data_IF_019436480686
#
_entry.id   IF_019436480686
#
_cell.length_a   1.000
_cell.length_b   1.000
_cell.length_c   1.000
_cell.angle_alpha   90.00
_cell.angle_beta   90.00
_cell.angle_gamma   90.00
#
_symmetry.space_group_name_H-M   'P 1'
#
loop_
_entity.id
_entity.type
_entity.pdbx_description
1 polymer ?
#
# COMPACT_ATOMS: atom_id res chain seq x y z
N UNK A 1 28.53 -3.06 -7.86
CA UNK A 1 28.33 -2.55 -8.95
C UNK A 1 28.51 -0.84 -8.78
N UNK A 2 28.86 -0.40 -9.82
CA UNK A 2 29.25 0.97 -9.58
C UNK A 2 27.63 2.06 -9.66
N UNK A 3 27.25 2.62 -8.47
CA UNK A 3 25.97 3.04 -8.57
C UNK A 3 25.20 4.53 -9.29
N UNK A 4 26.81 5.14 -10.18
CA UNK A 4 26.66 5.94 -10.90
C UNK A 4 25.88 5.72 -12.44
N UNK A 5 26.20 4.43 -12.81
CA UNK A 5 26.18 3.42 -13.60
C UNK A 5 24.84 2.80 -14.01
N UNK A 6 23.97 3.12 -13.51
CA UNK A 6 22.33 2.65 -13.63
C UNK A 6 21.49 3.23 -12.21
N UNK A 7 19.98 3.26 -12.66
CA UNK A 7 18.95 3.80 -11.78
C UNK A 7 18.90 3.03 -10.92
N UNK A 8 18.83 3.04 -9.58
CA UNK A 8 18.87 2.06 -7.94
C UNK A 8 17.12 1.85 -8.01
N UNK A 9 17.08 0.89 -7.23
CA UNK A 9 15.69 1.01 -6.64
C UNK A 9 15.38 1.99 -5.83
N UNK A 10 16.29 2.11 -4.93
CA UNK A 10 16.35 3.61 -3.56
C UNK A 10 15.80 5.04 -4.59
N UNK A 11 16.07 4.88 -5.78
CA UNK A 11 15.69 5.99 -6.76
C UNK A 11 15.05 6.02 -7.40
N UNK A 12 13.78 5.08 -7.53
CA UNK A 12 12.41 4.72 -8.07
C UNK A 12 11.37 5.86 -7.77
N UNK A 13 11.55 6.21 -6.11
CA UNK A 13 10.76 7.25 -6.24
C UNK A 13 10.71 8.85 -6.09
N UNK A 14 12.06 8.81 -6.35
CA UNK A 14 12.65 10.28 -7.03
C UNK A 14 12.30 10.36 -8.46
N UNK A 15 12.96 9.39 -8.93
CA UNK A 15 12.58 9.03 -10.70
C UNK A 15 10.80 9.34 -10.99
N UNK A 16 9.33 8.88 -10.05
CA UNK A 16 8.42 9.15 -10.09
C UNK A 16 7.58 10.49 -9.74
N UNK A 17 8.72 10.83 -9.08
CA UNK A 17 8.31 12.47 -8.38
C UNK A 17 9.06 13.54 -9.16
N UNK A 18 9.98 13.33 -10.00
CA UNK A 18 10.52 14.46 -11.36
C UNK A 18 11.62 14.91 -10.21
N UNK A 19 12.05 14.40 -8.69
CA UNK A 19 13.29 15.40 -8.43
C UNK A 19 14.52 14.59 -8.37
N UNK A 20 14.93 15.43 -10.13
CA UNK A 20 15.65 14.47 -10.69
C UNK A 20 17.14 14.89 -10.70
N UNK A 21 17.15 16.21 -10.29
CA UNK A 21 18.61 17.92 -10.32
C UNK A 21 19.62 16.46 -9.21
N UNK A 22 18.90 16.19 -8.07
CA UNK A 22 19.83 15.50 -6.89
C UNK A 22 20.20 14.45 -7.87
N UNK A 23 19.30 13.29 -8.09
CA UNK A 23 19.70 12.17 -8.99
C UNK A 23 20.68 12.30 -10.16
N UNK A 24 20.61 13.30 -10.56
CA UNK A 24 21.31 13.93 -12.25
C UNK A 24 22.48 13.95 -11.31
N UNK A 25 23.31 15.10 -10.76
CA UNK A 25 24.38 15.50 -9.82
C UNK A 25 24.79 14.22 -9.36
N UNK A 26 24.22 13.74 -8.39
CA UNK A 26 24.84 12.49 -8.49
C UNK A 26 25.80 11.38 -9.14
N UNK A 27 24.80 10.96 -10.14
CA UNK A 27 25.26 9.95 -11.41
C UNK A 27 26.56 10.36 -12.21
N UNK A 28 26.14 11.85 -11.99
CA UNK A 28 27.16 12.80 -13.22
C UNK A 28 28.89 12.96 -12.26
N UNK A 29 28.69 12.48 -10.88
CA UNK A 29 29.39 12.43 -10.41
C UNK A 29 29.56 13.86 -9.56
N UNK A 30 28.96 15.20 -10.05
CA UNK A 30 29.03 16.12 -9.57
C UNK A 30 28.44 16.51 -8.31
N UNK A 31 27.89 15.51 -7.07
CA UNK A 31 27.75 15.98 -5.84
C UNK A 31 27.89 14.11 -5.12
N UNK A 32 28.61 14.04 -4.29
CA UNK A 32 29.08 12.94 -3.29
C UNK A 32 27.43 12.72 -3.12
N UNK A 33 27.25 11.28 -2.90
CA UNK A 33 25.93 10.55 -2.15
C UNK A 33 26.09 11.57 -0.67
N UNK A 34 24.74 11.20 0.09
CA UNK A 34 24.17 11.69 1.45
C UNK A 34 25.03 10.71 2.19
N UNK A 35 25.89 10.61 3.47
CA UNK A 35 26.65 9.74 4.34
C UNK A 35 25.36 9.48 5.06
N UNK A 36 24.62 8.25 5.31
CA UNK A 36 23.52 7.97 6.23
C UNK A 36 24.36 6.94 7.24
N UNK A 37 25.74 6.77 7.52
CA UNK A 37 25.98 6.52 8.73
C UNK A 37 25.68 6.84 10.31
N UNK A 38 25.46 8.37 10.51
CA UNK A 38 24.56 8.67 11.60
C UNK A 38 23.25 8.96 11.15
N UNK A 39 22.51 8.50 10.88
CA UNK A 39 21.13 8.39 10.15
C UNK A 39 20.48 7.00 11.12
N UNK A 40 20.20 8.09 11.77
CA UNK A 40 19.60 6.58 13.48
C UNK A 40 18.36 5.59 12.77
N UNK A 41 17.73 5.63 11.66
CA UNK A 41 16.64 5.32 11.20
C UNK A 41 17.20 3.91 10.30
N UNK A 42 18.23 4.32 9.65
CA UNK A 42 19.17 4.06 8.64
C UNK A 42 20.29 2.61 9.10
N UNK A 43 20.86 3.02 10.11
CA UNK A 43 21.50 2.61 11.07
C UNK A 43 19.93 1.16 12.41
N UNK A 44 19.29 1.59 12.87
CA UNK A 44 18.54 0.71 13.35
C UNK A 44 17.87 -0.50 12.22
N UNK A 45 17.71 0.20 10.86
CA UNK A 45 17.33 -0.98 10.00
C UNK A 45 17.92 -1.71 9.57
N UNK A 46 19.45 -1.63 9.39
CA UNK A 46 20.82 -2.25 8.86
C UNK A 46 20.99 -3.38 10.22
N UNK A 47 20.70 -2.96 11.40
CA UNK A 47 20.67 -3.63 12.63
C UNK A 47 19.88 -4.89 13.32
N UNK A 48 18.64 -4.47 12.11
CA UNK A 48 17.20 -5.30 12.68
C UNK A 48 16.98 -6.52 11.48
N UNK A 49 17.81 -6.22 10.46
CA UNK A 49 17.30 -6.68 9.26
C UNK A 49 17.53 -8.15 9.15
N UNK A 50 18.50 -8.52 9.85
CA UNK A 50 18.50 -10.26 9.87
C UNK A 50 17.43 -10.76 10.75
N UNK A 51 17.14 -10.00 11.98
CA UNK A 51 15.97 -10.99 12.61
C UNK A 51 14.81 -10.56 12.55
N UNK A 52 14.51 -9.53 11.63
CA UNK A 52 13.39 -9.11 10.67
C UNK A 52 13.10 -10.09 9.79
N UNK A 53 13.97 -10.30 8.64
CA UNK A 53 14.16 -11.35 7.94
C UNK A 53 13.58 -13.11 8.35
N UNK A 54 14.16 -13.61 8.98
CA UNK A 54 14.07 -15.07 10.21
C UNK A 54 12.71 -14.75 10.74
N UNK A 55 12.22 -13.84 11.14
CA UNK A 55 11.12 -13.59 11.73
C UNK A 55 9.49 -13.93 11.04
N UNK A 56 9.91 -12.64 9.74
CA UNK A 56 8.79 -13.20 8.87
C UNK A 56 8.95 -14.38 7.97
N UNK A 57 10.20 -15.38 7.97
CA UNK A 57 9.97 -16.39 7.11
C UNK A 57 9.62 -17.98 8.34
N UNK A 58 9.94 -17.45 9.57
CA UNK A 58 9.10 -17.95 10.58
C UNK A 58 7.57 -18.38 10.50
N UNK A 59 7.04 -17.16 10.27
CA UNK A 59 5.39 -17.26 10.18
C UNK A 59 4.90 -17.20 8.83
N UNK A 60 5.82 -16.87 7.95
CA UNK A 60 5.57 -17.84 6.61
C UNK A 60 5.51 -19.47 6.80
N UNK A 61 6.59 -19.96 7.22
CA UNK A 61 5.96 -21.41 7.43
C UNK A 61 5.23 -22.07 8.41
N UNK A 62 4.82 -20.79 9.78
CA UNK A 62 3.71 -21.25 10.75
C UNK A 62 1.99 -20.76 9.84
N UNK A 63 2.33 -20.07 8.81
CA UNK A 63 0.91 -20.04 7.93
C UNK A 63 0.67 -20.70 6.47
N UNK A 64 1.82 -21.16 6.11
CA UNK A 64 1.38 -21.64 5.12
C UNK A 64 2.33 -23.53 4.91
N UNK A 65 2.74 -23.36 6.01
CA UNK A 65 3.45 -24.56 6.57
C UNK A 65 5.27 -24.70 5.86
N UNK A 66 6.14 -25.78 6.11
CA UNK A 66 7.26 -25.27 6.52
C UNK A 66 8.10 -25.42 4.86
N UNK A 67 9.23 -24.86 5.03
CA UNK A 67 10.34 -24.84 4.08
C UNK A 67 10.13 -23.51 3.31
N UNK A 68 9.81 -22.20 3.40
CA UNK A 68 10.31 -20.72 2.95
C UNK A 68 11.76 -20.90 3.64
N UNK A 69 12.72 -20.15 2.88
CA UNK A 69 13.84 -20.13 3.17
C UNK A 69 14.21 -18.22 2.73
N UNK A 70 15.50 -17.61 3.12
CA UNK A 70 15.96 -16.42 2.51
C UNK A 70 17.34 -16.45 2.00
N UNK A 71 17.76 -15.87 1.16
CA UNK A 71 19.08 -16.07 0.57
C UNK A 71 20.10 -15.74 1.71
N UNK A 72 19.76 -14.23 2.78
CA UNK A 72 20.75 -13.64 3.32
C UNK A 72 21.71 -14.68 4.19
N UNK A 73 21.25 -15.85 4.72
CA UNK A 73 22.45 -16.74 5.09
C UNK A 73 22.61 -17.73 3.69
N UNK A 74 24.20 -17.30 3.78
CA UNK A 74 25.07 -17.49 2.63
C UNK A 74 24.76 -18.97 2.28
N UNK A 75 24.26 -19.66 2.33
CA UNK A 75 24.32 -21.29 1.94
C UNK A 75 23.49 -21.61 1.18
N UNK A 76 22.70 -20.62 0.02
CA UNK A 76 22.23 -20.72 -1.43
C UNK A 76 23.01 -20.40 -2.55
N UNK A 77 24.07 -19.31 -2.30
CA UNK A 77 24.55 -18.44 -3.06
C UNK A 77 24.19 -17.84 -4.33
N UNK A 78 22.54 -17.89 -3.97
CA UNK A 78 21.99 -16.60 -5.09
C UNK A 78 22.29 -15.63 -4.82
N UNK A 79 22.73 -14.67 -5.92
CA UNK A 79 22.70 -13.69 -6.16
C UNK A 79 21.48 -12.84 -5.84
N UNK A 80 20.99 -11.71 -4.53
CA UNK A 80 20.10 -10.66 -4.92
C UNK A 80 20.40 -9.43 -5.40
N UNK A 81 20.89 -9.48 -6.64
CA UNK A 81 21.62 -8.27 -7.25
C UNK A 81 20.53 -9.03 -8.85
N UNK A 82 20.57 -7.46 -9.43
CA UNK A 82 20.13 -7.53 -10.71
C UNK A 82 20.00 -6.57 -11.68
N UNK A 83 20.81 -6.52 -13.18
CA UNK A 83 20.83 -5.73 -13.99
C UNK A 83 19.38 -6.02 -14.97
N UNK A 84 18.84 -5.00 -15.50
CA UNK A 84 18.48 -5.57 -16.65
C UNK A 84 18.27 -3.86 -17.40
N UNK A 85 17.56 -4.50 -18.53
CA UNK A 85 17.71 -2.93 -19.76
C UNK A 85 16.65 -2.92 -20.10
N UNK A 86 15.40 -2.52 -19.96
CA UNK A 86 14.39 -2.19 -21.16
C UNK A 86 14.15 -2.09 -22.50
N UNK A 87 13.85 -3.26 -23.20
CA UNK A 87 13.78 -2.98 -24.34
C UNK A 87 12.59 -1.84 -24.63
N UNK A 88 12.42 -1.16 -26.10
CA UNK A 88 11.57 -0.52 -26.88
C UNK A 88 11.92 0.94 -26.28
N UNK A 89 12.95 0.97 -25.46
CA UNK A 89 13.16 2.66 -24.67
C UNK A 89 14.04 3.28 -25.65
N UNK A 90 14.19 4.62 -25.83
CA UNK A 90 15.22 5.56 -26.57
C UNK A 90 16.56 5.17 -26.06
N UNK A 91 16.68 5.61 -24.87
CA UNK A 91 18.16 5.97 -24.07
C UNK A 91 18.61 4.74 -23.56
N UNK A 92 17.68 3.68 -23.26
CA UNK A 92 18.06 2.54 -22.63
C UNK A 92 18.60 2.45 -21.14
N UNK A 93 17.60 2.77 -20.44
CA UNK A 93 18.43 3.23 -19.04
C UNK A 93 18.74 1.58 -18.28
N UNK A 94 19.62 1.94 -17.90
CA UNK A 94 20.28 0.50 -17.34
C UNK A 94 19.83 0.66 -15.81
N UNK A 95 18.72 -0.25 -15.33
CA UNK A 95 17.52 -0.58 -14.14
C UNK A 95 18.69 -1.45 -13.06
N UNK A 96 19.32 -1.52 -11.94
CA UNK A 96 19.96 -2.31 -10.94
C UNK A 96 19.56 -2.09 -9.57
N UNK A 97 19.22 -3.29 -9.34
CA UNK A 97 18.37 -3.91 -8.19
C UNK A 97 19.19 -4.59 -7.19
N UNK A 98 18.47 -4.27 -5.75
CA UNK A 98 19.25 -5.24 -5.02
C UNK A 98 18.10 -6.07 -3.89
N UNK A 99 17.34 -5.88 -3.73
CA UNK A 99 16.39 -6.61 -2.91
C UNK A 99 17.21 -7.26 -1.52
N UNK A 100 16.88 -6.29 0.01
CA UNK A 100 17.01 -7.41 0.68
C UNK A 100 17.47 -8.73 1.08
N UNK A 101 16.69 -9.59 0.51
CA UNK A 101 16.60 -10.76 0.61
C UNK A 101 16.02 -11.41 -0.73
N UNK A 102 16.14 -12.93 -0.79
CA UNK A 102 15.53 -13.68 -2.08
C UNK A 102 15.03 -14.48 -1.06
N UNK A 103 13.57 -14.53 -1.17
CA UNK A 103 12.86 -15.91 -0.93
C UNK A 103 12.55 -17.09 -1.59
N UNK A 104 12.68 -18.43 -1.11
CA UNK A 104 12.37 -19.81 -1.91
C UNK A 104 11.39 -20.09 -0.79
N UNK A 105 10.59 -20.74 -1.93
CA UNK A 105 9.34 -20.91 -1.32
C UNK A 105 9.27 -22.92 -1.38
N UNK A 106 8.69 -23.80 -0.86
CA UNK A 106 8.70 -24.82 -0.86
C UNK A 106 8.77 -25.60 -1.85
N UNK A 107 8.41 -25.21 -2.68
CA UNK A 107 7.85 -25.45 -4.28
C UNK A 107 9.19 -25.02 -4.99
N UNK A 108 9.76 -24.06 -4.30
CA UNK A 108 11.51 -23.84 -5.63
C UNK A 108 11.41 -22.59 -5.92
N UNK A 109 10.16 -22.18 -5.68
CA UNK A 109 10.13 -20.65 -6.91
C UNK A 109 10.77 -19.94 -5.69
N UNK A 110 11.36 -18.85 -6.64
CA UNK A 110 12.30 -17.54 -5.84
C UNK A 110 11.69 -16.39 -6.47
N UNK A 111 11.30 -15.20 -4.98
CA UNK A 111 10.57 -14.34 -5.41
C UNK A 111 11.52 -13.16 -4.43
N UNK A 112 11.81 -11.66 -4.92
CA UNK A 112 12.07 -10.50 -4.33
C UNK A 112 11.87 -9.96 -3.21
N UNK A 113 12.28 -9.75 -1.70
CA UNK A 113 12.10 -9.62 -0.80
C UNK A 113 12.94 -8.02 -0.47
N UNK A 114 11.81 -7.16 0.63
CA UNK A 114 12.36 -6.15 0.70
C UNK A 114 11.92 -5.70 2.34
N UNK A 115 12.78 -5.67 2.95
CA UNK A 115 11.91 -5.11 4.44
C UNK A 115 12.29 -3.61 4.92
N UNK A 116 11.59 -3.39 5.88
CA UNK A 116 11.33 -1.95 6.06
C UNK A 116 10.71 -1.79 7.84
N UNK A 117 12.15 -1.00 8.43
CA UNK A 117 11.85 -0.34 9.81
C UNK A 117 10.94 0.77 9.74
N UNK A 118 9.92 1.43 9.98
CA UNK A 118 9.61 2.42 10.06
C UNK A 118 8.42 2.64 11.39
N UNK A 119 8.46 4.03 12.24
CA UNK A 119 7.35 4.82 12.63
C UNK A 119 6.02 5.62 12.31
N UNK A 120 6.09 5.33 11.10
CA UNK A 120 5.33 6.48 10.48
C UNK A 120 3.74 6.07 9.80
N UNK A 121 3.93 4.96 9.93
CA UNK A 121 2.49 4.25 9.06
C UNK A 121 1.53 3.47 9.83
N UNK A 122 0.45 3.34 9.45
CA UNK A 122 -0.67 2.94 10.21
C UNK A 122 -0.66 1.35 10.23
N UNK A 123 -0.19 0.80 9.02
CA UNK A 123 -0.34 -0.75 8.43
C UNK A 123 0.65 -0.86 7.86
N UNK A 124 0.52 -2.05 7.24
CA UNK A 124 1.72 -2.53 6.47
C UNK A 124 1.60 -2.22 4.73
N UNK A 125 -0.16 -2.16 4.33
CA UNK A 125 -0.63 -2.00 3.05
C UNK A 125 -0.01 -0.17 2.68
N UNK A 126 -0.26 0.88 3.67
CA UNK A 126 0.48 2.04 3.20
C UNK A 126 1.28 2.20 3.45
N UNK A 127 2.50 1.61 4.09
CA UNK A 127 3.97 1.27 3.75
C UNK A 127 4.10 0.92 2.55
N UNK A 128 3.66 -0.07 2.03
CA UNK A 128 3.77 -1.04 0.66
C UNK A 128 3.38 0.37 -0.06
N UNK A 129 1.78 1.47 -0.24
CA UNK A 129 1.95 2.19 -1.32
C UNK A 129 3.17 3.23 -1.76
N UNK A 130 3.72 3.49 -0.57
CA UNK A 130 5.05 4.51 -0.23
C UNK A 130 5.97 4.07 -0.64
N UNK A 131 6.25 2.84 -0.70
CA UNK A 131 7.78 2.06 -0.98
C UNK A 131 7.22 1.56 -2.41
N UNK A 132 5.83 1.24 -2.87
CA UNK A 132 5.61 0.62 -4.16
C UNK A 132 6.52 1.19 -5.75
N UNK A 133 7.14 2.12 -5.60
CA UNK A 133 8.30 2.45 -7.01
C UNK A 133 9.37 1.71 -6.66
N UNK A 134 9.82 1.15 -5.01
CA UNK A 134 11.08 0.37 -5.36
C UNK A 134 10.68 -0.53 -5.35
N UNK A 135 9.18 -1.30 -4.61
CA UNK A 135 8.89 -2.67 -4.77
C UNK A 135 8.70 -3.02 -6.38
N UNK A 136 7.97 -2.15 -6.96
CA UNK A 136 7.83 -2.68 -8.53
C UNK A 136 8.97 -2.52 -9.61
N UNK A 137 10.21 -1.80 -9.01
CA UNK A 137 11.44 -1.36 -9.53
C UNK A 137 12.20 -3.06 -9.36
N UNK A 138 11.99 -3.83 -7.85
CA UNK A 138 12.61 -4.96 -7.97
C UNK A 138 12.21 -6.24 -8.70
N UNK A 139 10.82 -6.03 -9.03
CA UNK A 139 9.71 -7.07 -9.66
C UNK A 139 10.58 -6.76 -11.01
N UNK A 140 10.50 -5.50 -11.44
CA UNK A 140 10.55 -5.41 -13.15
C UNK A 140 12.52 -5.95 -12.97
N UNK A 141 13.22 -5.73 -12.55
CA UNK A 141 14.80 -6.01 -12.99
C UNK A 141 15.20 -7.80 -12.42
N UNK A 142 14.13 -8.07 -11.75
CA UNK A 142 14.24 -9.56 -11.03
C UNK A 142 13.68 -10.17 -12.53
N UNK A 143 12.66 -9.69 -13.04
CA UNK A 143 11.55 -10.28 -13.84
C UNK A 143 10.66 -11.42 -13.32
N UNK A 144 10.34 -10.48 -12.01
CA UNK A 144 9.85 -11.64 -11.04
C UNK A 144 8.34 -11.28 -11.20
N UNK A 145 6.83 -11.93 -10.83
CA UNK A 145 5.68 -11.75 -10.71
C UNK A 145 4.94 -10.94 -9.75
N UNK A 146 5.58 -10.99 -8.88
CA UNK A 146 5.45 -11.24 -7.17
C UNK A 146 6.52 -10.57 -6.21
N UNK A 147 6.44 -10.09 -5.23
CA UNK A 147 7.85 -9.87 -4.18
C UNK A 147 7.08 -10.15 -2.37
N UNK A 148 7.65 -10.37 -2.03
CA UNK A 148 7.20 -10.36 -0.43
C UNK A 148 7.69 -8.84 0.39
N UNK A 149 6.85 -7.88 0.55
CA UNK A 149 6.96 -6.64 1.62
C UNK A 149 6.74 -7.08 2.63
N UNK A 150 7.84 -6.78 3.60
CA UNK A 150 7.54 -6.75 4.79
C UNK A 150 7.62 -5.79 5.92
N UNK A 151 7.33 -5.10 6.76
CA UNK A 151 7.67 -4.09 7.48
C UNK A 151 7.15 -4.33 8.98
N UNK A 152 8.38 -3.78 9.45
CA UNK A 152 8.16 -3.13 11.22
C UNK A 152 7.71 -1.96 11.15
N UNK A 153 6.32 -1.71 12.00
CA UNK A 153 5.89 -0.35 11.92
C UNK A 153 5.94 0.02 13.60
N UNK A 154 6.93 1.10 13.96
CA UNK A 154 7.55 1.07 15.76
C UNK A 154 7.97 0.07 15.89
N UNK A 155 7.32 -0.63 17.36
CA UNK A 155 7.88 -1.87 18.15
C UNK A 155 6.91 -3.12 17.85
N UNK A 156 6.23 -3.16 17.00
CA UNK A 156 5.25 -4.34 16.67
C UNK A 156 6.14 -5.54 15.97
N UNK A 157 5.21 -6.44 16.15
CA UNK A 157 6.18 -7.55 15.55
C UNK A 157 5.83 -7.15 13.89
N UNK A 158 6.91 -7.97 13.34
CA UNK A 158 6.97 -7.58 11.53
C UNK A 158 5.40 -8.44 11.14
N UNK A 159 5.06 -7.60 10.38
CA UNK A 159 4.06 -7.64 9.58
C UNK A 159 4.56 -8.04 7.49
N UNK A 160 3.49 -8.62 7.10
CA UNK A 160 4.23 -8.55 5.26
C UNK A 160 2.88 -8.95 4.40
N UNK A 161 3.12 -8.38 3.27
CA UNK A 161 2.18 -8.00 2.09
C UNK A 161 2.77 -8.67 1.41
N UNK A 162 2.21 -9.68 0.36
CA UNK A 162 2.66 -9.70 -1.31
C UNK A 162 2.23 -8.74 -1.85
N UNK A 163 3.37 -8.62 -2.29
CA UNK A 163 2.88 -7.62 -3.70
C UNK A 163 3.00 -8.06 -5.15
N UNK A 164 1.93 -7.98 -6.27
CA UNK A 164 2.25 -8.35 -7.96
C UNK A 164 2.79 -7.32 -8.31
N UNK A 165 3.31 -8.02 -9.56
CA UNK A 165 3.95 -6.83 -10.63
C UNK A 165 2.77 -6.78 -11.27
N UNK A 166 3.25 -5.35 -11.85
CA UNK A 166 1.86 -4.39 -12.70
C UNK A 166 2.47 -4.57 -14.22
N UNK A 167 2.04 -4.40 -15.36
CA UNK A 167 2.83 -4.23 -16.38
C UNK A 167 2.88 -2.28 -16.59
N UNK A 168 1.36 -2.08 -16.21
CA UNK A 168 0.88 -1.02 -16.48
C UNK A 168 2.08 -0.02 -15.80
N UNK A 169 2.39 -0.03 -14.46
CA UNK A 169 2.86 0.50 -13.16
C UNK A 169 4.40 0.46 -13.99
N UNK A 170 5.12 -0.78 -14.24
CA UNK A 170 6.30 -0.60 -14.43
C UNK A 170 6.32 -0.12 -15.94
N UNK A 171 5.66 0.29 -17.00
CA UNK A 171 5.85 0.83 -17.94
C UNK A 171 5.73 2.28 -17.86
N UNK A 172 4.59 2.67 -17.02
CA UNK A 172 4.90 4.29 -16.99
C UNK A 172 6.15 4.54 -15.84
N UNK A 173 6.47 3.66 -14.93
CA UNK A 173 7.44 3.76 -14.09
C UNK A 173 9.37 4.05 -15.59
N UNK A 174 8.91 2.78 -16.44
CA UNK A 174 10.33 2.77 -17.13
C UNK A 174 10.20 4.13 -18.48
N UNK A 175 9.15 4.66 -18.87
CA UNK A 175 9.52 5.93 -19.04
C UNK A 175 10.01 6.86 -18.32
N UNK A 176 9.74 6.86 -17.44
CA UNK A 176 10.09 7.68 -16.39
C UNK A 176 11.60 7.34 -16.57
N UNK A 177 12.09 6.52 -16.25
CA UNK A 177 13.48 6.16 -15.99
C UNK A 177 14.21 6.32 -17.45
N UNK A 178 13.64 6.43 -18.58
CA UNK A 178 13.94 6.32 -20.20
C UNK A 178 14.34 8.10 -20.50
N UNK A 179 13.09 8.42 -19.99
CA UNK A 179 13.27 10.34 -20.00
C UNK A 179 14.26 10.65 -19.11
N UNK A 180 14.75 10.03 -17.63
CA UNK A 180 15.41 11.00 -16.85
C UNK A 180 17.10 10.21 -17.40
N UNK A 181 16.98 9.29 -18.30
CA UNK A 181 18.53 8.63 -18.52
C UNK A 181 18.78 9.37 -19.62
N UNK A 182 17.95 9.94 -20.70
CA UNK A 182 18.30 11.10 -21.49
C UNK A 182 19.26 12.40 -21.42
N UNK A 183 18.69 12.39 -19.78
CA UNK A 183 19.56 13.69 -19.34
C UNK A 183 20.90 13.29 -19.17
N UNK A 184 21.19 11.94 -18.61
CA UNK A 184 22.35 11.28 -18.50
C UNK A 184 23.41 11.23 -19.57
N UNK A 185 22.77 11.04 -20.47
CA UNK A 185 23.30 10.47 -21.68
C UNK A 185 23.70 11.76 -22.33
N UNK A 186 23.19 12.97 -22.53
CA UNK A 186 23.28 14.22 -23.21
C UNK A 186 24.18 14.65 -22.11
N UNK A 187 24.52 14.61 -20.88
CA UNK A 187 25.04 15.37 -20.41
C UNK A 187 24.55 16.91 -19.98
N UNK A 188 23.11 16.78 -19.78
CA UNK A 188 22.27 17.86 -19.76
C UNK A 188 21.42 17.76 -18.53
N UNK A 189 21.59 18.97 -17.53
CA UNK A 189 21.06 18.69 -16.06
C UNK A 189 19.20 18.99 -16.63
N UNK A 190 18.39 17.88 -15.95
CA UNK A 190 17.03 18.58 -16.08
C UNK A 190 16.53 19.81 -15.25
N UNK A 191 15.32 20.56 -16.69
CA UNK A 191 15.32 21.78 -15.71
C UNK A 191 15.04 22.09 -14.27
N UNK A 192 15.70 22.83 -13.54
CA UNK A 192 15.22 23.63 -12.24
C UNK A 192 13.62 23.03 -12.09
N UNK A 193 13.27 22.08 -11.09
CA UNK A 193 11.67 22.28 -10.45
C UNK A 193 11.93 22.70 -9.21
N UNK A 194 11.28 23.91 -8.62
CA UNK A 194 11.35 24.90 -7.87
C UNK A 194 10.35 24.26 -6.76
N UNK A 195 10.61 22.80 -5.83
CA UNK A 195 9.62 22.23 -4.82
C UNK A 195 9.95 23.45 -3.72
N UNK A 196 8.98 23.81 -3.36
CA UNK A 196 8.89 24.15 -1.65
C UNK A 196 9.70 23.53 -0.88
N UNK A 197 11.04 23.76 -0.68
CA UNK A 197 11.93 23.03 -0.04
C UNK A 197 11.58 22.68 1.36
N UNK A 198 10.49 22.95 1.79
CA UNK A 198 9.40 21.80 3.35
C UNK A 198 9.05 20.66 2.82
N UNK A 199 8.94 20.03 1.34
CA UNK A 199 7.98 18.80 1.09
C UNK A 199 8.53 18.05 -0.19
N UNK A 200 9.19 16.77 0.26
CA UNK A 200 9.75 16.43 -1.03
C UNK A 200 8.60 15.49 -1.98
N UNK A 201 8.53 16.07 -3.13
CA UNK A 201 7.52 15.46 -4.06
C UNK A 201 6.69 14.02 -3.87
N UNK A 202 5.57 14.24 -4.10
CA UNK A 202 5.10 12.78 -3.87
C UNK A 202 5.41 12.46 -5.63
N UNK A 203 5.25 11.27 -5.68
CA UNK A 203 5.35 10.27 -7.25
C UNK A 203 3.82 10.22 -7.78
N UNK A 204 4.03 11.07 -8.31
CA UNK A 204 3.29 11.07 -9.69
C UNK A 204 2.99 9.75 -10.79
N UNK A 205 2.09 8.80 -9.98
CA UNK A 205 1.04 7.85 -10.49
C UNK A 205 -0.26 7.87 -10.97
N UNK A 206 -0.91 7.70 -11.62
CA UNK A 206 -2.43 8.46 -12.24
C UNK A 206 -3.12 7.32 -11.53
N UNK A 207 -3.96 7.26 -11.08
CA UNK A 207 -4.74 6.24 -10.22
C UNK A 207 -5.59 5.01 -10.57
N UNK A 208 -5.61 5.07 -12.30
CA UNK A 208 -5.73 4.16 -12.70
C UNK A 208 -4.90 3.35 -13.36
N UNK A 209 -3.70 3.26 -12.75
CA UNK A 209 -2.49 2.92 -12.57
C UNK A 209 -1.98 2.33 -11.39
N UNK A 210 -2.42 3.38 -10.17
CA UNK A 210 -1.93 2.54 -8.87
C UNK A 210 -2.90 1.63 -9.12
N UNK A 211 -4.05 1.72 -9.23
CA UNK A 211 -5.04 0.23 -9.03
C UNK A 211 -4.82 -1.27 -9.74
N UNK A 212 -3.65 -1.19 -10.56
CA UNK A 212 -3.20 -2.32 -11.35
C UNK A 212 -2.44 -3.35 -10.52
N UNK A 213 -2.29 -2.64 -9.28
CA UNK A 213 -1.08 -4.22 -8.60
C UNK A 213 -1.97 -4.24 -7.46
N UNK A 214 -2.21 -5.78 -7.85
CA UNK A 214 -2.40 -6.80 -6.88
C UNK A 214 -1.57 -6.70 -5.32
N UNK A 215 -2.25 -6.62 -4.24
CA UNK A 215 -1.98 -6.83 -2.96
C UNK A 215 -2.64 -8.27 -2.17
N UNK A 216 -1.71 -9.03 -1.81
CA UNK A 216 -2.20 -10.58 -1.53
C UNK A 216 -3.02 -11.28 -2.60
N UNK A 217 -2.40 -10.85 -3.73
CA UNK A 217 -3.31 -11.88 -5.23
C UNK A 217 -4.89 -11.15 -5.32
N UNK A 218 -5.17 -9.97 -4.62
CA UNK A 218 -6.34 -8.84 -4.92
C UNK A 218 -5.93 -7.39 -5.41
N UNK A 219 -7.24 -7.66 -5.94
CA UNK A 219 -7.06 -6.00 -6.55
C UNK A 219 -7.75 -5.12 -6.04
N UNK A 220 -7.46 -3.76 -5.62
CA UNK A 220 -8.21 -2.57 -5.42
C UNK A 220 -8.53 -1.83 -6.82
N UNK A 221 -10.00 -1.19 -6.59
CA UNK A 221 -10.64 -0.61 -7.73
C UNK A 221 -11.39 0.65 -7.29
N UNK A 222 -11.05 1.36 -7.03
CA UNK A 222 -12.17 2.72 -7.65
C UNK A 222 -13.07 2.87 -8.39
N UNK A 223 -14.20 3.21 -7.80
CA UNK A 223 -15.94 3.40 -8.87
C UNK A 223 -16.62 4.35 -8.81
N UNK A 224 -15.59 5.71 -8.61
CA UNK A 224 -16.12 6.41 -8.32
C UNK A 224 -16.55 7.07 -9.82
N UNK A 225 -16.01 6.64 -11.15
CA UNK A 225 -16.20 7.17 -12.51
C UNK A 225 -17.54 5.82 -12.84
N UNK A 226 -17.99 5.15 -12.10
CA UNK A 226 -19.25 4.12 -12.37
C UNK A 226 -20.55 4.82 -12.45
N UNK A 227 -21.44 5.71 -13.32
CA UNK A 227 -22.59 6.49 -13.51
C UNK A 227 -23.62 5.39 -12.52
N UNK A 228 -23.70 4.77 -12.52
CA UNK A 228 -24.90 3.86 -11.28
C UNK A 228 -24.29 4.08 -9.72
N UNK A 229 -22.63 4.36 -9.35
CA UNK A 229 -22.84 4.03 -8.05
C UNK A 229 -22.88 5.36 -7.16
N UNK A 230 -23.02 6.54 -7.52
CA UNK A 230 -22.84 7.80 -6.83
C UNK A 230 -24.95 7.72 -6.11
N UNK A 231 -25.63 7.29 -7.17
CA UNK A 231 -26.77 7.28 -6.85
C UNK A 231 -27.04 6.39 -5.31
N UNK A 232 -26.88 4.90 -5.72
CA UNK A 232 -26.69 4.04 -4.81
C UNK A 232 -25.57 4.29 -3.54
N UNK A 233 -24.68 5.17 -3.34
CA UNK A 233 -24.02 5.47 -2.68
C UNK A 233 -24.73 6.69 -2.13
N UNK A 234 -25.09 7.53 -1.87
CA UNK A 234 -26.55 8.17 -1.54
C UNK A 234 -27.15 7.57 -0.99
N UNK A 235 -27.79 6.81 -1.47
CA UNK A 235 -28.88 5.99 -1.05
C UNK A 235 -28.65 5.39 0.06
N UNK A 236 -27.49 4.41 0.23
CA UNK A 236 -27.02 3.48 1.47
C UNK A 236 -26.82 4.61 2.27
N UNK A 237 -25.80 5.57 2.28
CA UNK A 237 -25.29 6.07 2.94
C UNK A 237 -26.63 7.20 3.91
N UNK A 238 -27.86 7.45 3.21
CA UNK A 238 -28.58 7.92 3.76
C UNK A 238 -29.63 6.55 4.46
N UNK A 239 -30.11 5.91 3.91
CA UNK A 239 -30.78 4.80 4.45
C UNK A 239 -30.36 4.57 6.10
N UNK A 240 -28.72 3.91 6.00
CA UNK A 240 -27.62 3.94 6.75
C UNK A 240 -27.98 5.06 8.15
N UNK A 241 -27.98 6.53 8.03
CA UNK A 241 -28.33 7.06 9.08
C UNK A 241 -30.10 7.57 8.96
N UNK A 242 -30.69 6.88 8.93
CA UNK A 242 -31.77 6.99 8.60
C UNK A 242 -32.31 5.71 9.80
N UNK A 243 -31.73 4.49 9.63
CA UNK A 243 -31.50 3.88 10.72
C UNK A 243 -31.00 3.81 11.82
N UNK A 244 -30.08 4.54 11.83
CA UNK A 244 -29.05 4.48 12.89
C UNK A 244 -30.13 5.64 14.11
N UNK A 245 -31.18 6.92 13.52
CA UNK A 245 -31.84 7.58 13.89
C UNK A 245 -33.07 6.73 14.23
N UNK A 246 -33.72 5.96 13.62
CA UNK A 246 -34.71 5.28 14.03
C UNK A 246 -34.33 4.49 15.32
N UNK A 247 -33.34 3.83 15.52
CA UNK A 247 -32.97 3.07 16.55
C UNK A 247 -32.54 4.07 17.45
N UNK A 248 -31.91 5.49 17.89
CA UNK A 248 -32.43 6.43 18.71
C UNK A 248 -33.41 6.64 19.17
N UNK A 249 -34.31 7.06 18.16
CA UNK A 249 -36.12 7.62 18.16
C UNK A 249 -36.27 5.95 19.32
N UNK A 250 -36.37 4.96 18.62
CA UNK A 250 -36.91 3.51 19.46
C UNK A 250 -36.36 3.82 20.70
N UNK A 251 -35.52 4.28 21.12
CA UNK A 251 -34.99 4.29 23.16
C UNK A 251 -35.64 5.90 23.92
N UNK A 252 -35.76 6.97 22.61
CA UNK A 252 -36.37 7.86 23.34
C UNK A 252 -37.88 8.03 23.53
N UNK A 253 -38.81 7.00 22.50
CA UNK A 253 -39.63 6.72 22.99
C UNK A 253 -40.32 5.78 23.79
N UNK A 254 -38.96 5.26 24.28
CA UNK A 254 -39.42 3.65 25.24
C UNK A 254 -38.79 4.53 26.60
N UNK A 255 -38.48 5.75 26.79
CA UNK A 255 -38.36 6.30 28.21
C UNK A 255 -39.80 7.14 28.84
N UNK A 256 -40.40 7.32 27.67
CA UNK A 256 -42.59 7.88 28.08
C UNK A 256 -42.81 6.54 28.48
N UNK A 257 -42.67 5.09 28.58
CA UNK A 257 -43.58 4.04 29.06
C UNK A 257 -42.95 3.98 31.02
N UNK A 258 -43.82 4.15 31.55
CA UNK A 258 -44.00 4.18 32.70
C UNK A 258 -43.72 2.01 33.72
N UNK A 259 -43.08 2.29 34.67
CA UNK A 259 -42.99 1.15 34.84
C UNK A 259 -44.70 0.14 35.28
N UNK A 260 -45.73 1.00 35.37
CA UNK A 260 -46.69 0.71 35.45
C UNK A 260 -47.63 0.45 34.03
N UNK A 261 -47.31 0.56 33.03
CA UNK A 261 -47.50 0.57 31.43
C UNK A 261 -47.77 -0.36 31.16
N UNK A 262 -48.31 -1.61 30.70
CA UNK A 262 -48.05 -2.39 30.10
C UNK A 262 -48.40 -2.28 28.80
N UNK A 263 -48.82 -1.26 28.30
CA UNK A 263 -49.25 -1.17 26.63
C UNK A 263 -49.36 0.98 26.90
N UNK A 264 -48.73 1.49 25.75
CA UNK A 264 -48.91 3.12 25.39
C UNK A 264 -49.41 2.88 24.10
N UNK A 265 -50.23 3.58 23.46
CA UNK A 265 -51.03 4.08 22.43
C UNK A 265 -50.58 5.31 22.04
N UNK A 266 -50.19 5.43 20.73
CA UNK A 266 -50.27 6.73 19.92
C UNK A 266 -51.22 6.29 18.41
N UNK A 267 -52.02 7.20 17.90
CA UNK A 267 -51.90 7.15 16.07
C UNK A 267 -51.45 6.39 15.42
N UNK A 268 -50.49 6.50 15.34
CA UNK A 268 -48.82 5.90 14.47
C UNK A 268 -48.38 4.56 14.99
N UNK A 269 -48.40 4.25 16.35
CA UNK A 269 -47.39 3.61 17.02
C UNK A 269 -47.97 2.93 17.84
N UNK A 270 -47.57 1.52 18.53
CA UNK A 270 -48.12 1.19 20.15
C UNK A 270 -46.79 0.61 20.30
N UNK A 271 -46.78 0.68 22.00
CA UNK A 271 -45.35 0.54 22.57
C UNK A 271 -46.30 -0.81 23.55
N UNK A 272 -45.79 -2.07 23.80
CA UNK A 272 -46.00 -3.34 24.34
C UNK A 272 -45.46 -3.85 25.30
N UNK A 273 -45.39 -3.81 26.80
CA UNK A 273 -44.34 -4.57 27.67
C UNK A 273 -44.44 -5.87 27.10
N UNK A 274 -43.23 -6.85 26.92
CA UNK A 274 -43.55 -8.34 26.82
C UNK A 274 -43.52 -9.07 28.32
N UNK A 275 -43.69 -10.27 28.45
CA UNK A 275 -43.54 -11.13 29.13
C UNK A 275 -42.30 -10.67 30.51
N UNK A 276 -40.94 -10.64 29.47
CA UNK A 276 -39.55 -10.81 29.79
C UNK A 276 -39.24 -9.13 30.73
N UNK A 277 -40.46 -8.01 30.54
CA UNK A 277 -40.20 -6.40 30.82
C UNK A 277 -39.52 -6.00 29.52
N UNK A 278 -39.19 -6.48 28.55
CA UNK A 278 -38.79 -5.91 27.00
C UNK A 278 -39.44 -4.65 26.61
N UNK A 279 -39.60 -3.50 26.15
CA UNK A 279 -41.06 -2.31 25.65
C UNK A 279 -40.51 -3.02 24.24
N UNK A 280 -41.36 -3.44 23.41
CA UNK A 280 -41.78 -3.23 21.84
C UNK A 280 -42.61 -2.36 20.95
N UNK A 281 -42.05 -1.51 19.86
CA UNK A 281 -42.60 -0.74 19.39
C UNK A 281 -43.41 -1.02 17.77
N UNK A 282 -44.84 -1.32 17.71
CA UNK A 282 -45.26 -1.42 16.78
C UNK A 282 -45.71 -0.42 16.06
N UNK A 283 -45.07 0.03 14.78
CA UNK A 283 -45.64 1.21 13.88
C UNK A 283 -47.18 0.44 13.21
N UNK A 284 -48.06 1.41 12.49
CA UNK A 284 -49.39 1.20 11.94
C UNK A 284 -48.88 1.29 10.76
N UNK A 285 -49.50 0.64 9.99
CA UNK A 285 -48.88 0.97 8.68
C UNK A 285 -50.47 1.79 8.04
N UNK A 286 -50.17 2.90 7.60
CA UNK A 286 -51.31 3.75 6.89
C UNK A 286 -51.94 3.53 5.53
N UNK A 287 -52.56 1.88 5.95
CA UNK A 287 -53.72 1.29 4.64
C UNK A 287 -54.52 0.96 5.06
N UNK A 288 -55.56 2.24 5.21
CA UNK A 288 -57.27 2.42 5.10
C UNK A 288 -57.20 3.99 6.07
N UNK A 289 -57.81 4.41 5.01
CA UNK A 289 -58.96 5.27 5.73
C UNK A 289 -59.28 6.43 4.91
N UNK A 290 -59.85 6.44 3.63
CA UNK A 290 -60.34 7.15 2.54
C UNK A 290 -61.06 6.45 1.84
N UNK A 291 -62.06 6.29 1.81
CA UNK A 291 -63.01 5.43 1.17
C UNK A 291 -64.30 6.97 1.48
#
# INVERSE_FOLDING_TARGET
MDRNTYIGSSDARDILSGDWNRMYREKMGLQEREDLSKSWPVQLGLATEDAHLDWTIARLCEEHGAGFKHSKHKEDGTQHEAIFTPDGTFHRPVIGSHPDALIRTPDGLIYPMEAKHTGRWANPEEAADYYMPQLQHHMLALGSDMLLFSVIVGAAAPEYVWIGASKEWQDHYVERCDAFWGHIKSATPPSPRFFDGAVKPKPIVPASIKNTVPFNGMMRRDLSDNNQIPALVDEFVTTKLAAKRHEELKAELKEFVRDTDSEVTHPRITMKRNKRGAINITIHDEKKEAA
#
